data_IF_983931268076
#
_entry.id   IF_983931268076
#
_cell.length_a   1.000
_cell.length_b   1.000
_cell.length_c   1.000
_cell.angle_alpha   90.00
_cell.angle_beta   90.00
_cell.angle_gamma   90.00
#
_symmetry.space_group_name_H-M   'P 1'
#
loop_
_entity.id
_entity.type
_entity.pdbx_description
1 polymer ?
#
# COMPACT_ATOMS: atom_id res chain seq x y z
N UNK A 1 23.88 0.40 18.97
CA UNK A 1 22.48 0.08 19.92
C UNK A 1 21.17 0.22 18.75
N UNK A 2 20.58 -0.81 18.69
CA UNK A 2 19.57 -0.75 18.04
C UNK A 2 18.51 0.63 18.78
N UNK A 3 17.97 1.57 18.56
CA UNK A 3 16.82 2.47 18.71
C UNK A 3 15.89 1.01 19.48
N UNK A 4 15.47 1.58 20.29
CA UNK A 4 13.73 1.03 20.84
C UNK A 4 12.75 0.71 19.41
N UNK A 5 12.70 1.82 18.95
CA UNK A 5 11.77 2.58 17.67
C UNK A 5 11.94 1.48 16.72
N UNK A 6 13.17 1.37 16.18
CA UNK A 6 13.82 0.30 15.13
C UNK A 6 13.51 -1.04 15.30
N UNK A 7 13.98 -1.61 16.92
CA UNK A 7 13.41 -3.20 16.83
C UNK A 7 11.61 -3.31 17.15
N UNK A 8 11.03 -2.40 17.41
CA UNK A 8 9.60 -2.45 17.37
C UNK A 8 9.43 -2.97 16.15
N UNK A 9 9.89 -1.72 14.98
CA UNK A 9 9.79 -1.19 13.82
C UNK A 9 9.87 -3.02 12.64
N UNK A 10 11.00 -3.54 13.68
CA UNK A 10 11.81 -4.91 12.80
C UNK A 10 10.96 -5.58 13.44
N UNK A 11 10.21 -6.04 14.50
CA UNK A 11 9.18 -7.38 15.07
C UNK A 11 7.59 -6.68 14.23
N UNK A 12 7.40 -5.59 14.36
CA UNK A 12 5.59 -5.90 13.53
C UNK A 12 6.26 -6.25 12.30
N UNK A 13 7.58 -6.05 11.25
CA UNK A 13 7.75 -6.06 9.93
C UNK A 13 7.39 -7.66 10.08
N UNK A 14 7.97 -8.67 10.82
CA UNK A 14 8.23 -9.41 11.17
C UNK A 14 6.53 -10.32 11.03
N UNK A 15 5.94 -9.62 12.30
CA UNK A 15 4.24 -10.12 12.31
C UNK A 15 3.34 -9.84 11.14
N UNK A 16 3.70 -9.22 10.56
CA UNK A 16 2.82 -8.66 9.34
C UNK A 16 3.34 -9.72 7.96
N UNK A 17 4.89 -9.90 7.81
CA UNK A 17 5.21 -11.29 7.19
C UNK A 17 5.01 -12.69 7.46
N UNK A 18 4.52 -12.91 8.64
CA UNK A 18 4.83 -14.32 9.04
C UNK A 18 3.66 -14.47 9.58
N UNK A 19 3.04 -14.09 10.51
CA UNK A 19 1.67 -13.76 11.10
C UNK A 19 0.79 -13.82 10.24
N UNK A 20 0.48 -12.69 9.85
CA UNK A 20 -0.70 -11.86 8.67
C UNK A 20 -0.40 -12.54 7.34
N UNK A 21 0.83 -13.14 7.21
CA UNK A 21 0.76 -13.73 5.67
C UNK A 21 0.55 -12.90 4.60
N UNK A 22 1.03 -11.33 4.68
CA UNK A 22 0.91 -10.23 4.07
C UNK A 22 1.82 -10.28 2.68
N UNK A 23 1.29 -9.77 1.86
CA UNK A 23 2.02 -9.87 0.45
C UNK A 23 3.28 -8.77 0.63
N UNK A 24 4.85 -8.81 0.15
CA UNK A 24 5.89 -8.00 0.44
C UNK A 24 5.51 -6.78 -0.05
N UNK A 25 4.85 -6.34 -0.61
CA UNK A 25 4.34 -4.54 -1.13
C UNK A 25 3.56 -4.35 -0.14
N UNK A 26 2.66 -4.81 0.59
CA UNK A 26 1.81 -4.73 1.44
C UNK A 26 2.56 -4.70 2.74
N UNK A 27 3.82 -5.35 3.07
CA UNK A 27 4.75 -5.06 4.29
C UNK A 27 5.60 -4.36 4.31
N UNK A 28 6.01 -3.42 2.91
CA UNK A 28 6.70 -2.73 2.64
C UNK A 28 6.55 -1.32 2.93
N UNK A 29 4.94 -1.49 2.38
CA UNK A 29 4.21 -0.18 2.32
C UNK A 29 3.85 0.12 3.58
N UNK A 30 3.75 -0.57 4.97
CA UNK A 30 3.12 -0.50 6.23
C UNK A 30 4.57 0.03 6.79
N UNK A 31 5.37 -1.31 6.51
CA UNK A 31 6.53 -0.39 7.63
C UNK A 31 7.42 1.15 6.97
N UNK A 32 6.92 1.08 6.02
CA UNK A 32 7.67 2.56 5.61
C UNK A 32 6.50 3.57 6.24
N UNK A 33 5.06 3.42 6.59
CA UNK A 33 4.71 4.74 6.38
C UNK A 33 4.27 4.73 8.19
N UNK A 34 4.82 3.32 8.79
CA UNK A 34 4.94 4.04 10.54
C UNK A 34 6.56 4.23 10.41
N UNK A 35 7.70 3.98 9.70
CA UNK A 35 9.01 4.81 9.93
C UNK A 35 8.56 6.02 9.42
N UNK A 36 7.73 6.36 8.55
CA UNK A 36 8.01 7.93 8.50
C UNK A 36 7.43 8.61 9.41
N UNK A 37 6.08 8.09 10.03
CA UNK A 37 5.31 8.51 11.06
C UNK A 37 6.69 8.81 12.69
N UNK A 38 7.09 7.94 13.29
CA UNK A 38 8.08 7.68 13.84
C UNK A 38 9.31 8.69 13.56
N UNK A 39 9.80 9.13 12.24
CA UNK A 39 10.70 10.03 12.39
C UNK A 39 9.89 11.22 12.15
N UNK A 40 8.99 11.85 12.08
CA UNK A 40 8.23 13.30 12.05
C UNK A 40 7.72 13.70 13.58
N UNK A 41 7.73 12.49 14.42
CA UNK A 41 7.09 12.41 15.79
C UNK A 41 8.19 12.41 16.81
N UNK A 42 8.05 12.99 17.72
CA UNK A 42 9.06 12.45 19.09
C UNK A 42 8.50 11.59 20.60
N UNK A 43 7.06 11.34 19.89
CA UNK A 43 6.72 10.23 21.00
C UNK A 43 6.95 9.19 20.94
N UNK A 44 7.38 8.38 21.90
CA UNK A 44 7.05 6.89 21.77
C UNK A 44 6.11 6.06 21.05
N UNK A 45 6.53 5.08 20.95
CA UNK A 45 5.40 4.04 20.10
C UNK A 45 4.18 3.89 21.91
N UNK A 46 5.07 3.39 22.69
CA UNK A 46 3.64 3.94 23.90
C UNK A 46 2.99 4.92 24.26
N UNK A 47 3.72 6.08 23.91
CA UNK A 47 3.18 7.62 24.10
C UNK A 47 1.99 8.33 23.53
N UNK A 48 2.08 7.47 22.15
CA UNK A 48 1.40 8.11 21.19
C UNK A 48 -0.09 8.57 21.37
N UNK A 49 -0.04 9.80 21.02
CA UNK A 49 -1.62 10.00 21.32
C UNK A 49 -2.46 10.51 20.18
N UNK A 50 -3.55 10.46 20.06
CA UNK A 50 -4.62 10.33 19.03
C UNK A 50 -4.36 11.56 18.42
N UNK A 51 -4.36 12.71 19.25
CA UNK A 51 -3.77 13.99 18.38
C UNK A 51 -2.73 14.11 17.66
N UNK A 52 -1.44 13.47 18.40
CA UNK A 52 -0.53 13.27 16.88
C UNK A 52 -0.82 12.52 15.74
N UNK A 53 -2.06 11.91 16.03
CA UNK A 53 -2.18 10.80 14.59
C UNK A 53 -3.01 11.92 13.45
N UNK A 54 -3.67 12.95 14.52
CA UNK A 54 -4.80 13.75 13.83
C UNK A 54 -3.93 15.06 13.13
N UNK A 55 -2.84 15.27 14.03
CA UNK A 55 -1.12 16.51 13.42
C UNK A 55 -0.79 15.58 11.81
N UNK A 56 -0.24 14.68 12.17
CA UNK A 56 0.31 14.19 11.58
C UNK A 56 -0.35 13.85 9.82
N UNK A 57 -1.86 13.23 9.79
CA UNK A 57 -2.66 13.09 8.74
C UNK A 57 -2.73 14.13 8.15
N UNK A 58 -3.23 15.55 9.33
CA UNK A 58 -3.50 17.11 8.76
C UNK A 58 -2.25 17.55 7.84
N UNK A 59 -0.37 17.45 8.11
CA UNK A 59 1.05 17.58 7.90
C UNK A 59 0.91 16.85 6.30
N UNK A 60 0.01 15.63 6.32
CA UNK A 60 -0.16 14.81 4.44
C UNK A 60 -0.95 15.67 3.77
N UNK A 61 -1.51 16.22 4.12
CA UNK A 61 -3.05 17.22 3.31
C UNK A 61 -2.36 16.90 1.62
N UNK A 62 -1.10 17.17 1.47
CA UNK A 62 -0.45 16.70 -0.68
C UNK A 62 -1.43 15.45 -0.74
N UNK A 63 -1.52 14.53 0.06
CA UNK A 63 -1.87 13.25 -0.26
C UNK A 63 -3.26 13.17 -0.68
N UNK A 64 -3.37 12.05 -1.89
CA UNK A 64 -4.87 11.94 -2.08
C UNK A 64 -5.70 11.22 -0.66
N UNK A 65 -6.83 11.63 -1.05
CA UNK A 65 -7.62 10.81 0.15
C UNK A 65 -7.63 9.42 0.32
N UNK A 66 -7.45 8.75 -0.79
CA UNK A 66 -7.09 7.29 -0.71
C UNK A 66 -5.88 6.94 0.01
N UNK A 67 -4.68 7.55 -0.68
CA UNK A 67 -3.37 7.61 0.20
C UNK A 67 -3.43 7.91 1.80
N UNK A 68 -4.28 8.73 2.08
CA UNK A 68 -4.65 9.11 3.63
C UNK A 68 -5.16 7.84 4.45
N UNK A 69 -6.54 7.93 3.33
CA UNK A 69 -7.05 6.23 4.14
C UNK A 69 -6.24 5.41 4.30
N UNK A 70 -5.43 5.06 3.31
CA UNK A 70 -4.00 3.50 3.43
C UNK A 70 -3.32 4.15 4.80
N UNK A 71 -2.86 5.24 4.77
CA UNK A 71 -1.85 5.67 5.70
C UNK A 71 -2.54 5.71 7.24
N UNK A 72 -3.50 5.80 7.31
CA UNK A 72 -4.62 5.63 8.45
C UNK A 72 -4.91 4.04 9.13
N UNK A 73 -5.00 3.21 8.08
CA UNK A 73 -4.88 1.64 7.85
C UNK A 73 -3.89 1.11 8.44
N UNK A 74 -2.50 1.93 7.81
CA UNK A 74 -1.24 1.07 8.45
C UNK A 74 -1.16 1.65 10.23
N UNK A 75 -1.18 2.75 10.30
CA UNK A 75 -1.22 3.37 11.05
C UNK A 75 -2.18 1.97 12.42
N UNK A 76 -3.37 2.21 12.07
CA UNK A 76 -4.33 1.77 12.74
C UNK A 76 -3.76 0.22 12.88
N UNK A 77 -3.22 -0.95 11.80
CA UNK A 77 -2.77 -2.35 11.98
C UNK A 77 -1.43 -2.15 12.96
N UNK A 78 -0.42 -1.15 12.66
CA UNK A 78 0.32 -1.06 13.82
C UNK A 78 -0.13 -0.69 15.34
N UNK A 79 -0.78 0.28 15.47
CA UNK A 79 -1.03 -0.14 17.48
C UNK A 79 -2.19 -0.81 17.68
N UNK A 80 -2.89 -1.60 16.98
CA UNK A 80 -3.66 -2.72 17.21
C UNK A 80 -2.84 -4.17 17.26
N UNK A 81 -1.60 -4.23 16.78
CA UNK A 81 -0.54 -4.63 17.20
C UNK A 81 0.04 -4.68 18.26
N UNK A 82 0.69 -3.46 18.78
CA UNK A 82 1.05 -2.80 20.20
C UNK A 82 0.13 -3.44 21.39
N UNK A 83 -1.09 -3.30 21.09
CA UNK A 83 -2.21 -3.47 21.88
C UNK A 83 -2.45 -5.32 22.25
N UNK A 84 -2.00 -5.69 21.11
CA UNK A 84 -2.15 -7.74 21.25
C UNK A 84 -0.71 -8.03 22.05
N UNK A 85 0.48 -6.68 21.77
CA UNK A 85 1.82 -7.46 21.96
C UNK A 85 1.82 -7.23 23.81
N UNK A 86 0.57 -6.30 23.98
CA UNK A 86 0.55 -6.08 25.62
C UNK A 86 1.41 -4.55 25.65
N UNK A 87 1.75 -3.90 24.56
CA UNK A 87 3.06 -2.27 24.89
C UNK A 87 1.91 -1.60 25.11
N UNK A 88 0.69 -1.41 24.53
CA UNK A 88 -0.12 -0.53 25.17
C UNK A 88 -1.82 -1.24 25.62
N UNK A 89 -2.26 -0.41 25.75
CA UNK A 89 -3.77 -0.61 26.23
C UNK A 89 -5.33 0.11 25.63
N UNK A 90 -4.68 0.69 24.51
CA UNK A 90 -5.63 1.28 23.49
C UNK A 90 -4.94 1.67 22.31
N UNK A 91 -5.85 1.70 20.99
CA UNK A 91 -5.06 2.13 19.56
C UNK A 91 -5.85 3.47 19.53
N UNK A 92 -4.18 4.51 19.64
CA UNK A 92 -4.79 5.60 19.70
C UNK A 92 -5.68 6.74 18.02
N UNK A 93 -5.70 5.55 17.29
CA UNK A 93 -6.28 5.70 15.33
C UNK A 93 -7.67 5.27 15.97
N UNK A 94 -8.51 4.95 17.09
CA UNK A 94 -10.05 3.87 17.06
C UNK A 94 -10.48 5.27 16.76
N UNK A 95 -10.33 6.58 17.25
CA UNK A 95 -11.36 7.38 16.98
C UNK A 95 -11.30 8.23 16.10
N UNK A 96 -9.96 8.09 14.90
CA UNK A 96 -9.82 8.65 14.66
C UNK A 96 -10.64 8.53 12.98
N UNK A 97 -11.38 9.47 12.42
CA UNK A 97 -12.33 9.25 11.04
C UNK A 97 -11.58 9.50 9.72
N UNK A 98 -11.63 8.24 9.20
CA UNK A 98 -11.28 7.80 8.26
C UNK A 98 -12.11 9.02 6.60
N UNK A 99 -10.91 9.17 6.09
CA UNK A 99 -11.44 10.20 4.76
C UNK A 99 -12.58 9.67 4.12
N UNK A 100 -13.53 10.33 3.75
CA UNK A 100 -14.55 9.37 2.52
C UNK A 100 -14.35 9.33 1.42
N UNK A 101 -14.28 8.23 0.57
CA UNK A 101 -13.65 8.09 -0.61
C UNK A 101 -15.29 7.88 -1.76
N UNK A 102 -14.73 8.52 -2.35
CA UNK A 102 -16.14 8.33 -3.47
C UNK A 102 -15.69 6.90 -4.24
N UNK A 103 -17.10 6.58 -4.31
CA UNK A 103 -16.79 5.58 -5.22
C UNK A 103 -16.35 5.56 -6.54
N UNK A 104 -15.01 5.57 -7.24
CA UNK A 104 -14.54 5.36 -8.15
C UNK A 104 -14.86 4.23 -8.91
N UNK A 105 -15.79 4.04 -9.56
CA UNK A 105 -15.67 2.94 -11.05
C UNK A 105 -14.24 3.25 -11.85
N UNK A 106 -13.35 2.20 -11.96
CA UNK A 106 -12.48 2.05 -12.96
C UNK A 106 -13.35 2.16 -14.20
N UNK A 107 -12.32 3.19 -14.96
CA UNK A 107 -12.58 3.36 -16.36
C UNK A 107 -12.29 1.76 -17.10
N UNK A 108 -13.52 0.90 -17.69
CA UNK A 108 -13.29 0.11 -18.45
C UNK A 108 -12.97 0.28 -20.00
N UNK A 109 -11.94 -0.34 -20.68
CA UNK A 109 -11.80 -0.42 -22.26
C UNK A 109 -12.66 -1.00 -22.92
N UNK A 110 -13.58 -0.97 -23.76
CA UNK A 110 -14.41 -1.53 -24.61
C UNK A 110 -13.58 -2.11 -25.80
N UNK A 111 -14.56 -3.48 -26.51
CA UNK A 111 -13.87 -4.59 -27.04
C UNK A 111 -13.03 -3.70 -28.51
N UNK A 112 -13.61 -2.28 -29.03
CA UNK A 112 -13.44 -1.62 -29.80
C UNK A 112 -12.20 -0.66 -29.40
N UNK A 113 -11.72 -0.52 -28.89
CA UNK A 113 -10.88 0.16 -28.18
C UNK A 113 -9.49 -0.92 -27.36
N UNK A 114 -9.75 -1.66 -26.85
CA UNK A 114 -8.65 -3.31 -27.10
C UNK A 114 -8.10 -3.23 -27.93
N UNK A 115 -9.19 -3.38 -29.64
CA UNK A 115 -9.16 -4.30 -31.08
C UNK A 115 -8.27 -2.91 -31.59
N UNK A 116 -8.67 -2.27 -31.41
CA UNK A 116 -8.08 -0.63 -32.22
C UNK A 116 -6.33 -0.57 -31.62
N UNK A 117 -6.12 -0.89 -30.08
CA UNK A 117 -4.57 -0.73 -29.52
C UNK A 117 -3.99 -2.26 -30.26
N UNK A 118 -4.61 -3.00 -30.15
CA UNK A 118 -3.61 -4.18 -30.58
C UNK A 118 -3.32 -3.85 -32.11
N UNK A 119 -4.43 -3.62 -32.83
CA UNK A 119 -3.90 -3.32 -34.65
C UNK A 119 -3.21 -2.07 -34.88
N UNK A 120 -2.76 -1.03 -33.33
CA UNK A 120 -1.73 -0.03 -33.96
C UNK A 120 -0.47 -0.62 -33.57
N UNK A 121 -0.16 -1.87 -33.13
CA UNK A 121 1.56 -2.58 -32.97
C UNK A 121 1.96 -2.61 -34.41
N UNK A 122 2.86 -2.19 -34.59
CA UNK A 122 3.37 -2.38 -36.18
C UNK A 122 4.34 -4.50 -35.60
N UNK A 123 4.10 -4.64 -36.62
CA UNK A 123 3.95 -6.41 -36.78
C UNK A 123 5.86 -6.89 -37.51
N UNK A 124 5.61 -5.77 -38.10
CA UNK A 124 6.72 -5.91 -39.21
C UNK A 124 8.00 -5.75 -38.04
N UNK A 125 8.58 -5.44 -37.07
CA UNK A 125 9.57 -5.66 -36.09
C UNK A 125 9.52 -6.41 -35.27
N UNK A 126 10.76 -7.43 -34.84
CA UNK A 126 10.67 -7.84 -33.65
C UNK A 126 10.23 -7.57 -32.28
N UNK A 127 10.38 -6.37 -32.34
CA UNK A 127 9.68 -5.49 -30.75
C UNK A 127 7.98 -5.65 -30.66
N UNK A 128 7.61 -5.44 -32.39
CA UNK A 128 5.95 -5.30 -32.30
C UNK A 128 5.68 -6.41 -32.43
N UNK A 129 5.88 -7.63 -32.52
CA UNK A 129 5.44 -8.75 -32.47
C UNK A 129 5.65 -9.48 -31.19
N UNK A 130 6.76 -8.82 -30.35
CA UNK A 130 6.63 -9.41 -28.72
C UNK A 130 5.41 -8.57 -28.57
N UNK A 131 5.19 -7.11 -28.40
CA UNK A 131 4.63 -6.33 -27.26
C UNK A 131 3.00 -6.25 -28.10
N UNK A 132 2.56 -7.24 -28.86
CA UNK A 132 1.32 -7.57 -29.62
C UNK A 132 1.29 -9.01 -28.92
N UNK A 133 2.13 -10.04 -28.96
CA UNK A 133 2.08 -11.48 -27.94
C UNK A 133 1.67 -11.00 -26.54
N UNK A 134 2.64 -9.86 -25.77
CA UNK A 134 2.29 -9.27 -24.48
C UNK A 134 0.89 -8.94 -23.94
N UNK A 135 0.62 -7.66 -25.07
CA UNK A 135 -0.88 -7.35 -24.98
C UNK A 135 -2.13 -8.62 -25.18
N UNK A 136 -1.72 -9.55 -26.17
CA UNK A 136 -2.73 -10.77 -26.27
C UNK A 136 -2.88 -11.66 -24.63
N UNK A 137 -1.78 -11.57 -24.19
CA UNK A 137 -1.65 -12.96 -22.97
C UNK A 137 -2.22 -11.51 -22.18
N UNK A 138 -2.05 -10.74 -22.22
CA UNK A 138 -2.48 -9.68 -20.56
C UNK A 138 -4.12 -9.64 -20.99
N UNK A 139 -4.79 -9.18 -21.70
CA UNK A 139 -6.15 -9.85 -22.57
C UNK A 139 -6.76 -10.53 -22.59
N UNK A 140 -6.04 -11.72 -23.44
CA UNK A 140 -6.84 -12.96 -23.35
C UNK A 140 -6.54 -13.84 -22.05
N UNK A 141 -6.19 -13.45 -21.48
CA UNK A 141 -5.58 -14.39 -20.16
C UNK A 141 -6.37 -13.48 -18.59
N UNK A 142 -6.60 -12.29 -19.05
CA UNK A 142 -6.96 -11.37 -17.84
C UNK A 142 -6.30 -11.18 -16.62
N UNK A 143 -4.41 -11.06 -17.00
CA UNK A 143 -3.44 -11.00 -16.16
C UNK A 143 -2.81 -9.63 -15.68
N UNK A 144 -2.87 -9.51 -14.81
CA UNK A 144 -1.87 -8.40 -14.41
C UNK A 144 -0.54 -8.03 -15.18
N UNK A 145 -0.11 -7.09 -14.93
CA UNK A 145 1.27 -6.90 -15.46
C UNK A 145 2.56 -7.56 -14.37
N UNK A 146 2.14 -7.23 -13.12
CA UNK A 146 2.89 -8.16 -12.38
C UNK A 146 3.06 -9.75 -12.66
N UNK A 147 1.62 -10.19 -12.99
CA UNK A 147 1.65 -11.47 -13.45
C UNK A 147 2.28 -11.93 -14.87
N UNK A 148 1.80 -10.94 -15.68
CA UNK A 148 2.75 -11.74 -16.97
C UNK A 148 4.74 -11.33 -16.97
N UNK A 149 4.91 -10.38 -16.46
CA UNK A 149 6.56 -10.00 -16.55
C UNK A 149 6.94 -11.47 -16.24
N UNK A 150 6.92 -12.53 -14.78
CA UNK A 150 7.79 -13.37 -14.84
C UNK A 150 7.40 -14.53 -15.80
N UNK A 151 6.59 -14.59 -16.88
CA UNK A 151 6.59 -15.90 -17.95
C UNK A 151 7.53 -15.40 -18.96
N UNK A 152 7.95 -13.91 -19.29
CA UNK A 152 8.90 -13.74 -20.26
C UNK A 152 10.20 -14.14 -20.15
#
# INVERSE_FOLDING_TARGET
MMDLTSKILSDYSYYLKIERAMSPNTVTSYSTDIREFFDATTALPAEVTTQDIIDYLAAKDKLSKRSQARLLSSLRSFFDWLVAEGERKDNPCETVDSPKLGRYLPEVLSVDEVTSIMESVDLSSWNGKRDRAILEVLYGCGLRVSEAVPIT
#
